data_IF_150614534985
#
_entry.id   IF_150614534985
#
_cell.length_a   1.000
_cell.length_b   1.000
_cell.length_c   1.000
_cell.angle_alpha   90.00
_cell.angle_beta   90.00
_cell.angle_gamma   90.00
#
_symmetry.space_group_name_H-M   'P 1'
#
loop_
_entity.id
_entity.type
_entity.pdbx_description
1 polymer ?
#
# COMPACT_ATOMS: atom_id res chain seq x y z
N UNK A 1 -9.48 15.04 7.55
CA UNK A 1 -10.22 13.62 7.79
C UNK A 1 -9.19 12.62 6.85
N UNK A 2 -8.24 11.54 7.08
CA UNK A 2 -8.02 11.02 6.29
C UNK A 2 -8.79 10.05 5.44
N UNK A 3 -8.68 10.27 3.93
CA UNK A 3 -9.34 9.47 3.06
C UNK A 3 -8.90 8.09 3.09
N UNK A 4 -9.62 7.39 3.15
CA UNK A 4 -9.69 5.67 2.57
C UNK A 4 -9.42 5.52 0.95
N UNK A 5 -8.22 5.09 1.22
CA UNK A 5 -7.73 4.81 -0.65
C UNK A 5 -8.59 3.34 -0.46
N UNK A 6 -8.86 2.86 -2.00
CA UNK A 6 -9.03 1.33 -2.14
C UNK A 6 -8.53 1.15 -3.72
N UNK A 7 -8.32 -0.26 -3.44
CA UNK A 7 -7.37 -0.78 -4.75
C UNK A 7 -8.16 -2.18 -4.90
N UNK A 8 -8.03 -2.76 -6.01
CA UNK A 8 -8.73 -3.81 -6.41
C UNK A 8 -7.60 -4.54 -6.92
N UNK A 9 -7.77 -6.17 -6.41
CA UNK A 9 -6.36 -7.01 -6.27
C UNK A 9 -7.53 -8.23 -6.34
N UNK A 10 -6.52 -9.14 -7.47
CA UNK A 10 -6.94 -10.70 -7.79
C UNK A 10 -6.93 -11.86 -6.12
N UNK A 11 -6.34 -11.51 -5.74
CA UNK A 11 -5.59 -12.39 -4.38
C UNK A 11 -5.53 -11.37 -3.12
N UNK A 12 -6.04 -11.22 -2.03
CA UNK A 12 -5.80 -10.45 -1.11
C UNK A 12 -4.56 -10.98 -0.17
N UNK A 13 -4.23 -11.95 -0.11
CA UNK A 13 -2.90 -12.24 0.43
C UNK A 13 -1.69 -11.94 -0.13
N UNK A 14 -1.32 -12.11 -1.39
CA UNK A 14 -0.95 -11.43 -2.32
C UNK A 14 -0.80 -9.82 -2.45
N UNK A 15 -1.96 -9.62 -2.32
CA UNK A 15 -2.03 -8.09 -1.97
C UNK A 15 -1.41 -7.63 -0.73
N UNK A 16 -2.19 -7.58 0.28
CA UNK A 16 -1.12 -7.25 1.68
C UNK A 16 0.27 -7.52 1.87
N UNK A 17 0.33 -8.77 1.39
CA UNK A 17 1.51 -9.09 1.08
C UNK A 17 2.77 -8.43 0.83
N UNK A 18 2.13 -7.80 -0.71
CA UNK A 18 2.57 -6.32 -1.32
C UNK A 18 2.76 -5.41 -0.63
N UNK A 19 1.77 -4.81 -0.16
CA UNK A 19 1.80 -3.71 0.43
C UNK A 19 2.22 -3.85 1.75
N UNK A 20 2.83 -4.78 2.74
CA UNK A 20 3.12 -5.17 3.99
C UNK A 20 4.94 -5.02 3.73
N UNK A 21 5.41 -5.14 2.56
CA UNK A 21 6.48 -4.88 1.75
C UNK A 21 6.92 -3.83 2.03
N UNK A 22 5.95 -2.96 1.05
CA UNK A 22 6.29 -1.49 1.28
C UNK A 22 6.29 -1.15 2.54
N UNK A 23 5.67 -1.56 3.85
CA UNK A 23 5.63 -1.09 4.72
C UNK A 23 4.45 -0.76 5.60
N UNK A 24 3.22 -1.08 5.09
CA UNK A 24 2.34 -1.21 5.45
C UNK A 24 1.22 -1.83 6.40
N UNK A 25 0.97 -1.95 7.38
CA UNK A 25 0.46 -2.38 8.78
C UNK A 25 -0.62 -3.26 8.05
N UNK A 26 -0.86 -4.79 8.68
CA UNK A 26 -2.38 -4.96 8.31
C UNK A 26 -3.29 -5.22 9.36
N UNK A 27 -4.36 -4.73 9.01
CA UNK A 27 -5.11 -4.53 10.75
C UNK A 27 -6.16 -5.32 10.39
N UNK A 28 -6.66 -5.73 9.20
CA UNK A 28 -7.90 -6.38 8.91
C UNK A 28 -7.61 -7.52 7.98
N UNK A 29 -8.34 -8.52 7.86
CA UNK A 29 -8.27 -9.39 6.97
C UNK A 29 -9.24 -10.13 6.87
N UNK A 30 -10.51 -9.96 6.22
CA UNK A 30 -11.80 -11.00 6.01
C UNK A 30 -12.04 -11.48 4.79
N UNK A 31 -12.86 -12.26 4.39
CA UNK A 31 -13.39 -12.31 3.13
C UNK A 31 -14.10 -11.40 2.48
N UNK A 32 -13.35 -11.07 1.37
CA UNK A 32 -13.25 -10.42 0.16
C UNK A 32 -12.51 -8.94 0.40
N UNK A 33 -11.75 -8.57 1.80
CA UNK A 33 -11.15 -7.16 1.60
C UNK A 33 -9.85 -7.42 2.69
N UNK A 34 -9.46 -6.57 2.86
CA UNK A 34 -8.07 -6.24 3.61
C UNK A 34 -8.32 -4.68 4.21
N UNK A 35 -7.92 -4.86 5.69
CA UNK A 35 -7.42 -3.29 5.80
C UNK A 35 -5.83 -3.48 5.97
N UNK A 36 -4.91 -2.42 5.49
CA UNK A 36 -3.99 -1.64 5.70
C UNK A 36 -3.91 -0.58 6.36
N UNK A 37 -3.33 -0.10 7.39
CA UNK A 37 -2.93 1.83 7.90
C UNK A 37 -1.50 1.65 7.43
N UNK A 38 -1.14 3.04 6.85
CA UNK A 38 0.19 3.76 7.33
C UNK A 38 -0.09 5.05 7.95
N UNK A 39 0.80 5.70 8.34
CA UNK A 39 0.72 6.70 9.09
C UNK A 39 -0.47 8.19 8.61
N UNK A 40 -0.70 8.05 7.13
CA UNK A 40 -1.36 9.40 6.95
C UNK A 40 -3.05 9.23 6.60
N UNK A 41 -3.79 7.45 6.28
CA UNK A 41 -4.55 7.01 6.09
C UNK A 41 -4.95 5.60 5.95
N UNK A 42 -5.97 4.85 5.88
CA UNK A 42 -5.73 3.13 5.06
C UNK A 42 -6.19 3.42 3.74
N UNK A 43 -5.66 2.16 3.89
CA UNK A 43 -5.70 1.83 2.27
C UNK A 43 -6.54 0.45 2.48
N UNK A 44 -7.18 0.30 1.75
CA UNK A 44 -8.59 -0.62 1.01
C UNK A 44 -8.01 -1.67 0.22
N UNK A 45 -7.82 -3.12 0.75
CA UNK A 45 -8.08 -4.06 -0.61
C UNK A 45 -9.51 -4.95 -0.87
N UNK A 46 -9.48 -4.96 -2.19
CA UNK A 46 -10.96 -5.34 -2.53
C UNK A 46 -10.55 -6.43 -3.65
N UNK A 47 -11.03 -7.89 -3.22
CA UNK A 47 -11.23 -8.77 -4.73
C UNK A 47 -12.29 -8.00 -5.55
N UNK A 48 -12.36 -7.94 -7.04
CA UNK A 48 -13.03 -7.68 -7.94
C UNK A 48 -14.09 -8.80 -7.44
N UNK A 49 -16.00 -8.38 -7.59
CA UNK A 49 -17.12 -8.93 -7.24
C UNK A 49 -17.54 -8.34 -6.35
N UNK A 50 -18.55 -9.16 -5.33
CA UNK A 50 -19.46 -9.02 -4.02
C UNK A 50 -18.52 -8.32 -3.08
N UNK A 51 -18.41 -7.41 -2.83
CA UNK A 51 -17.46 -6.91 -1.53
C UNK A 51 -17.71 -4.97 -1.57
N UNK A 52 -17.43 -5.00 -0.30
CA UNK A 52 -18.49 -3.25 -0.40
C UNK A 52 -18.16 -3.22 1.47
N UNK A 53 -17.00 -2.27 1.70
CA UNK A 53 -17.14 -1.71 3.33
C UNK A 53 -18.20 -0.91 3.65
N UNK A 54 -18.82 -0.94 4.77
CA UNK A 54 -19.24 0.34 5.69
C UNK A 54 -18.51 0.23 6.40
N UNK A 55 -18.63 1.81 6.45
CA UNK A 55 -17.41 2.36 6.84
C UNK A 55 -17.47 1.80 8.41
N UNK A 56 -16.00 1.57 8.87
CA UNK A 56 -15.91 0.79 10.06
C UNK A 56 -15.92 1.60 11.10
N UNK A 57 -15.70 1.76 12.77
CA UNK A 57 -15.11 2.37 13.14
C UNK A 57 -14.05 3.19 13.25
N UNK A 58 -13.67 4.79 14.16
CA UNK A 58 -12.55 5.19 13.96
C UNK A 58 -11.22 4.41 14.50
N UNK A 59 -10.02 3.37 14.00
CA UNK A 59 -9.26 3.02 14.57
C UNK A 59 -8.25 3.48 15.25
N UNK A 60 -7.73 3.15 16.14
CA UNK A 60 -6.03 4.41 16.25
C UNK A 60 -5.40 3.57 14.98
N UNK A 61 -4.36 5.02 15.27
CA UNK A 61 -3.27 4.70 13.95
C UNK A 61 -2.17 3.31 15.13
N UNK A 62 -2.01 2.25 13.86
CA UNK A 62 -0.97 1.26 14.22
C UNK A 62 0.65 2.06 15.50
N UNK A 63 0.99 1.35 16.00
CA UNK A 63 1.91 2.33 17.26
C UNK A 63 3.29 1.73 16.50
N UNK A 64 3.68 2.81 15.54
CA UNK A 64 5.14 2.73 14.87
C UNK A 64 5.62 3.95 14.33
N UNK A 65 6.51 4.84 14.13
CA UNK A 65 6.97 5.55 13.03
C UNK A 65 7.50 5.08 12.37
N UNK A 66 7.56 4.12 11.56
CA UNK A 66 8.19 3.82 10.30
C UNK A 66 7.30 3.72 9.02
N UNK A 67 7.72 4.38 8.14
CA UNK A 67 7.30 3.66 6.50
C UNK A 67 5.70 4.42 6.21
N UNK A 68 5.96 4.17 5.20
CA UNK A 68 5.87 5.11 3.63
C UNK A 68 4.53 5.76 4.18
N UNK A 69 4.97 6.85 3.41
CA UNK A 69 3.49 7.99 3.53
C UNK A 69 2.52 7.58 2.30
N UNK A 70 1.46 7.46 1.97
CA UNK A 70 0.57 6.95 1.24
C UNK A 70 0.06 8.27 0.89
N UNK A 71 -0.30 8.68 -0.95
CA UNK A 71 -1.18 9.41 -1.39
C UNK A 71 -1.75 8.90 -2.56
N UNK A 72 -2.94 8.65 -3.31
CA UNK A 72 -3.04 9.45 -4.53
C UNK A 72 -2.93 10.39 -5.38
N UNK A 73 -2.06 9.74 -6.36
CA UNK A 73 -1.72 10.87 -7.35
C UNK A 73 -1.60 10.21 -8.61
N UNK A 74 -2.38 11.49 -9.42
CA UNK A 74 -2.82 11.26 -11.09
C UNK A 74 -3.43 9.70 -11.19
N UNK A 75 -3.97 8.90 -10.24
CA UNK A 75 -4.58 7.60 -10.83
C UNK A 75 -3.20 6.55 -9.74
N UNK A 76 -2.49 6.95 -9.52
CA UNK A 76 -1.29 6.02 -8.52
C UNK A 76 -1.25 6.01 -6.98
N UNK A 77 -0.98 5.11 -6.95
CA UNK A 77 -0.51 5.16 -5.33
C UNK A 77 1.18 5.83 -5.18
N UNK A 78 1.06 6.43 -4.00
CA UNK A 78 2.30 7.24 -4.37
C UNK A 78 2.47 6.96 -2.93
N UNK A 79 4.28 6.49 -2.67
CA UNK A 79 4.41 5.98 -1.42
C UNK A 79 5.82 7.54 -1.39
N UNK A 80 5.69 7.88 -0.34
CA UNK A 80 6.82 8.99 0.70
C UNK A 80 7.77 8.42 0.97
N UNK A 81 9.23 7.89 0.80
CA UNK A 81 10.03 6.96 2.12
C UNK A 81 11.01 8.52 2.17
N UNK A 82 11.90 7.86 3.30
CA UNK A 82 12.88 8.52 3.76
C UNK A 82 14.44 8.73 2.81
N UNK A 83 14.70 7.35 2.19
CA UNK A 83 15.19 7.21 1.39
C UNK A 83 15.18 5.59 0.11
N UNK A 84 15.17 6.48 -0.78
CA UNK A 84 15.03 5.16 -2.22
C UNK A 84 16.55 4.44 -1.81
N UNK A 85 17.03 4.52 -1.60
CA UNK A 85 18.05 3.23 -1.01
C UNK A 85 17.78 2.46 -0.48
N UNK A 86 17.80 2.84 0.45
CA UNK A 86 16.98 1.96 1.84
C UNK A 86 15.73 1.01 1.01
N UNK A 87 14.80 1.49 0.37
CA UNK A 87 14.12 1.42 0.10
C UNK A 87 14.03 0.43 -1.59
N UNK A 88 15.05 0.31 -2.20
CA UNK A 88 15.75 -0.66 -3.30
C UNK A 88 16.08 -2.03 -2.30
N UNK A 89 17.22 -1.86 -1.54
CA UNK A 89 17.46 -2.90 -0.41
C UNK A 89 16.16 -3.76 0.31
N UNK A 90 15.11 -2.91 0.45
CA UNK A 90 13.78 -3.76 1.15
C UNK A 90 13.64 -4.43 -0.03
N UNK A 91 12.71 -3.63 -1.16
CA UNK A 91 12.16 -4.28 -2.19
C UNK A 91 13.01 -5.20 -2.99
N UNK A 92 14.37 -5.82 -2.65
CA UNK A 92 15.50 -6.92 -3.23
C UNK A 92 15.14 -8.12 -2.33
N UNK A 93 15.01 -7.75 -0.87
CA UNK A 93 14.64 -8.50 0.60
C UNK A 93 13.50 -9.45 0.00
N UNK A 94 12.69 -8.78 -0.19
CA UNK A 94 11.14 -9.01 -0.55
C UNK A 94 10.76 -9.53 -1.97
N UNK A 95 11.84 -9.43 -2.85
CA UNK A 95 11.43 -10.34 -4.31
C UNK A 95 10.96 -9.00 -4.93
N UNK A 96 10.42 -8.02 -4.67
CA UNK A 96 9.58 -7.20 -5.60
C UNK A 96 10.22 -6.47 -6.72
N UNK A 97 9.64 -6.54 -7.81
CA UNK A 97 10.27 -5.95 -8.89
C UNK A 97 9.96 -4.54 -8.96
N UNK A 98 10.73 -3.72 -9.34
CA UNK A 98 10.12 -2.04 -9.79
C UNK A 98 11.37 -1.78 -11.17
N UNK A 99 10.71 -0.57 -11.48
CA UNK A 99 11.30 -0.09 -12.67
C UNK A 99 11.83 1.33 -11.86
N UNK A 100 13.17 1.59 -12.49
CA UNK A 100 13.79 3.34 -12.45
C UNK A 100 12.81 4.24 -13.43
N UNK A 101 12.62 5.25 -12.57
CA UNK A 101 12.11 6.35 -13.56
C UNK A 101 12.61 7.44 -12.83
N UNK A 102 13.93 7.75 -13.45
CA UNK A 102 14.37 9.05 -12.99
C UNK A 102 14.59 9.39 -11.43
N UNK A 103 13.78 9.84 -10.66
CA UNK A 103 13.25 10.34 -9.31
C UNK A 103 12.76 9.29 -8.39
N UNK A 104 12.13 8.20 -8.66
CA UNK A 104 11.12 6.95 -8.36
C UNK A 104 11.15 6.03 -8.84
N UNK A 105 10.58 4.94 -8.31
CA UNK A 105 10.75 3.88 -8.38
C UNK A 105 8.93 3.45 -9.17
N UNK A 106 8.57 2.76 -9.61
CA UNK A 106 7.88 2.39 -10.42
C UNK A 106 7.38 0.76 -10.09
N UNK A 107 6.35 0.46 -9.20
CA UNK A 107 6.04 -1.02 -9.31
C UNK A 107 4.84 -1.13 -9.89
N UNK A 108 4.33 -2.69 -10.03
CA UNK A 108 2.83 -3.10 -10.18
C UNK A 108 2.79 -3.87 -8.77
N UNK A 109 1.57 -3.66 -8.31
CA UNK A 109 0.50 -4.63 -7.25
C UNK A 109 0.21 -5.94 -8.30
N UNK A 110 0.02 -7.03 -7.53
CA UNK A 110 -0.63 -8.16 -8.20
C UNK A 110 -1.53 -7.68 -8.91
N UNK A 111 -2.41 -6.90 -8.59
CA UNK A 111 -3.56 -6.20 -9.17
C UNK A 111 -3.35 -5.42 -10.29
N UNK A 112 -2.02 -5.24 -10.83
CA UNK A 112 -1.33 -4.19 -12.08
C UNK A 112 -1.75 -3.09 -11.68
N UNK A 113 -1.94 -2.93 -10.50
CA UNK A 113 -2.38 -1.24 -10.23
C UNK A 113 -0.59 -0.16 -10.13
N UNK A 114 -0.62 0.74 -10.89
CA UNK A 114 0.96 1.20 -10.79
C UNK A 114 0.76 2.08 -8.91
N UNK A 115 2.25 2.03 -8.76
CA UNK A 115 2.77 1.97 -7.50
C UNK A 115 3.94 2.81 -8.02
N UNK A 116 3.89 4.40 -7.14
CA UNK A 116 5.17 5.25 -7.12
C UNK A 116 5.26 4.98 -5.53
N UNK A 117 7.42 4.94 -5.82
CA UNK A 117 7.81 5.47 -4.31
C UNK A 117 9.05 6.38 -4.35
N UNK A 118 9.12 7.18 -4.08
CA UNK A 118 9.85 8.39 -4.05
C UNK A 118 10.12 8.94 -2.61
N UNK A 119 11.30 9.76 -2.94
CA UNK A 119 12.03 10.37 -1.27
C UNK A 119 10.24 11.56 -1.01
N UNK A 120 10.28 11.78 0.69
CA UNK A 120 9.55 13.13 0.60
C UNK A 120 9.39 13.10 1.84
#
# INVERSE_FOLDING_TARGET
MSETLVVYVPDLGQGASFYQALGLALEELVPGEALLVPGEGPLLLLRPGTGGVERGPSRPRPEGQGFARLRLEEGRLSFLVESLAHERLRLAKYGLAYREAGDHLLLFDPGGNPVVVREG
#
